data_IF_076742551010
#
_entry.id   IF_076742551010
#
_cell.length_a   1.000
_cell.length_b   1.000
_cell.length_c   1.000
_cell.angle_alpha   90.00
_cell.angle_beta   90.00
_cell.angle_gamma   90.00
#
_symmetry.space_group_name_H-M   'P 1'
#
loop_
_entity.id
_entity.type
_entity.pdbx_description
1 polymer ?
#
# COMPACT_ATOMS: atom_id res chain seq x y z
N UNK A 1 6.36 -3.45 16.86
CA UNK A 1 5.33 -4.06 16.30
C UNK A 1 5.23 -4.59 14.68
N UNK A 2 5.36 -5.32 14.01
CA UNK A 2 5.57 -5.45 12.54
C UNK A 2 4.10 -6.04 12.62
N UNK A 3 3.18 -4.93 12.78
CA UNK A 3 1.41 -5.10 12.35
C UNK A 3 1.19 -3.97 11.23
N UNK A 4 0.64 -4.97 9.92
CA UNK A 4 0.01 -4.18 8.84
C UNK A 4 -1.45 -3.33 9.46
N UNK A 5 -1.95 -2.59 9.07
CA UNK A 5 -3.09 -1.88 8.70
C UNK A 5 -3.71 -1.63 7.53
N UNK A 6 -5.00 -2.77 7.59
CA UNK A 6 -5.35 -2.48 5.91
C UNK A 6 -7.03 -1.68 6.15
N UNK A 7 -6.77 -0.97 5.32
CA UNK A 7 -8.02 0.25 5.46
C UNK A 7 -8.96 0.22 4.04
N UNK A 8 -10.14 -0.17 4.38
CA UNK A 8 -10.73 -0.39 2.93
C UNK A 8 -12.09 -0.11 3.02
N UNK A 9 -12.70 0.88 2.22
CA UNK A 9 -13.92 0.92 2.01
C UNK A 9 -14.41 2.04 0.96
N UNK A 10 -15.33 2.56 0.73
CA UNK A 10 -15.93 3.31 -0.28
C UNK A 10 -14.91 4.60 -0.37
N UNK A 11 -14.98 5.40 -1.69
CA UNK A 11 -13.92 6.47 -1.25
C UNK A 11 -14.73 7.76 -0.55
N UNK A 12 -13.71 8.78 -0.41
CA UNK A 12 -13.87 9.55 0.59
C UNK A 12 -14.27 9.45 2.33
N UNK A 13 -14.08 8.62 2.71
CA UNK A 13 -14.76 8.46 3.61
C UNK A 13 -13.37 8.30 4.90
N UNK A 14 -11.94 8.67 4.58
CA UNK A 14 -10.76 9.24 5.41
C UNK A 14 -9.71 8.22 5.74
N UNK A 15 -9.59 7.46 4.55
CA UNK A 15 -8.92 6.30 5.20
C UNK A 15 -7.37 6.80 4.56
N UNK A 16 -7.34 7.52 3.51
CA UNK A 16 -6.05 8.05 3.50
C UNK A 16 -5.58 9.34 4.58
N UNK A 17 -6.50 10.13 5.07
CA UNK A 17 -6.63 11.06 5.78
C UNK A 17 -6.19 9.93 7.05
N UNK A 18 -6.42 9.23 7.74
CA UNK A 18 -6.24 8.32 8.69
C UNK A 18 -5.10 7.73 8.69
N UNK A 19 -4.85 7.32 7.45
CA UNK A 19 -2.85 6.70 7.16
C UNK A 19 -2.20 7.67 7.35
N UNK A 20 -2.32 9.00 6.79
CA UNK A 20 -1.25 9.93 6.32
C UNK A 20 -0.99 10.43 8.40
N UNK A 21 -1.92 10.70 9.24
CA UNK A 21 -1.93 11.03 10.65
C UNK A 21 -1.08 10.18 11.25
N UNK A 22 -1.20 8.72 11.00
CA UNK A 22 -0.70 7.17 11.74
C UNK A 22 0.94 8.10 11.28
N UNK A 23 1.14 8.23 9.90
CA UNK A 23 2.30 8.71 9.34
C UNK A 23 2.95 9.59 9.83
N UNK A 24 2.29 10.85 10.39
CA UNK A 24 2.78 11.74 11.01
C UNK A 24 3.02 11.55 12.58
N UNK A 25 2.59 10.96 13.28
CA UNK A 25 2.56 10.21 14.36
C UNK A 25 3.96 9.21 14.97
N UNK A 26 4.03 8.94 13.58
CA UNK A 26 4.96 8.03 13.47
C UNK A 26 6.56 8.84 13.66
N UNK A 27 6.56 9.72 12.72
CA UNK A 27 7.39 10.49 12.62
C UNK A 27 8.22 11.39 13.63
N UNK A 28 7.11 12.38 14.36
CA UNK A 28 7.02 12.51 16.13
C UNK A 28 8.01 11.67 16.34
N UNK A 29 7.56 10.44 16.25
CA UNK A 29 8.87 9.51 17.23
C UNK A 29 9.95 8.86 16.91
N UNK A 30 10.19 9.83 15.44
CA UNK A 30 11.67 10.05 15.23
C UNK A 30 11.62 8.61 13.76
N UNK A 31 10.83 8.10 13.66
CA UNK A 31 10.57 6.92 12.57
C UNK A 31 10.48 7.38 11.08
N UNK A 32 11.10 6.32 10.29
CA UNK A 32 11.45 6.99 8.85
C UNK A 32 9.80 6.60 8.27
N UNK A 33 9.60 7.47 7.28
CA UNK A 33 8.10 6.93 6.94
C UNK A 33 7.92 7.37 5.21
N UNK A 34 6.91 6.55 4.47
CA UNK A 34 7.56 6.75 2.98
C UNK A 34 6.08 6.57 2.61
N UNK A 35 5.30 7.27 2.41
CA UNK A 35 3.65 7.60 1.54
C UNK A 35 4.03 7.42 -0.13
N UNK A 36 3.41 6.05 -0.99
CA UNK A 36 3.35 6.01 -2.29
C UNK A 36 1.80 5.44 -2.56
N UNK A 37 1.88 5.75 -3.56
CA UNK A 37 0.65 4.65 -4.57
C UNK A 37 0.77 3.65 -5.04
N UNK A 38 0.40 2.57 -5.04
CA UNK A 38 0.77 1.66 -6.40
C UNK A 38 1.59 1.74 -7.38
N UNK A 39 0.62 3.11 -8.33
CA UNK A 39 1.01 3.64 -9.67
C UNK A 39 2.16 3.68 -9.32
N UNK A 40 2.31 5.17 -8.87
CA UNK A 40 3.38 5.60 -8.27
C UNK A 40 5.09 5.03 -8.51
N UNK A 41 5.18 3.50 -7.16
CA UNK A 41 5.91 2.74 -6.39
C UNK A 41 6.39 2.16 -8.20
N UNK A 42 5.41 1.49 -8.95
CA UNK A 42 5.37 0.79 -10.06
C UNK A 42 6.17 1.77 -11.02
N UNK A 43 5.32 2.86 -11.17
CA UNK A 43 6.09 3.77 -12.51
C UNK A 43 7.63 4.07 -11.88
N UNK A 44 7.82 4.45 -10.70
CA UNK A 44 9.29 4.62 -10.59
C UNK A 44 10.54 3.33 -10.38
N UNK A 45 10.05 1.88 -10.54
CA UNK A 45 10.81 0.94 -11.16
C UNK A 45 10.99 1.12 -12.30
N UNK A 46 9.68 0.90 -12.89
CA UNK A 46 9.87 1.46 -14.69
C UNK A 46 10.91 2.29 -14.84
N UNK A 47 10.61 3.15 -14.19
CA UNK A 47 11.69 4.10 -14.80
C UNK A 47 13.15 3.92 -14.66
N UNK A 48 13.70 2.91 -13.98
CA UNK A 48 14.90 2.34 -13.68
C UNK A 48 15.35 1.61 -15.05
N UNK A 49 14.34 0.98 -15.70
CA UNK A 49 14.84 0.47 -16.80
C UNK A 49 16.01 0.73 -17.99
N UNK A 50 15.35 2.22 -18.22
CA UNK A 50 16.19 3.54 -18.66
C UNK A 50 17.46 3.66 -18.36
N UNK A 51 17.60 3.77 -17.19
CA UNK A 51 18.73 4.21 -16.18
C UNK A 51 19.62 3.18 -15.76
N UNK A 52 21.52 3.73 -16.14
CA UNK A 52 22.33 3.05 -15.88
C UNK A 52 22.76 3.40 -14.38
N UNK A 53 22.14 4.25 -14.11
CA UNK A 53 22.66 4.23 -12.69
C UNK A 53 21.73 4.25 -11.24
N UNK A 54 20.14 3.56 -11.52
CA UNK A 54 19.20 3.38 -11.19
C UNK A 54 18.69 1.89 -11.23
N UNK A 55 19.26 0.80 -10.53
CA UNK A 55 17.87 -0.47 -10.22
C UNK A 55 17.36 -0.83 -9.87
N UNK A 56 16.22 -1.54 -10.51
CA UNK A 56 15.33 -2.40 -9.71
C UNK A 56 15.56 -2.68 -8.51
N UNK A 57 16.75 -3.25 -7.98
CA UNK A 57 16.81 -3.60 -6.89
C UNK A 57 16.84 -2.25 -6.04
N UNK A 58 17.60 -1.36 -6.37
CA UNK A 58 17.95 -0.08 -5.21
C UNK A 58 16.60 0.64 -5.07
N UNK A 59 15.62 0.17 -5.66
CA UNK A 59 14.66 1.36 -6.08
C UNK A 59 13.03 0.74 -4.99
N UNK A 60 13.47 -1.04 -4.76
CA UNK A 60 12.82 -1.86 -4.13
C UNK A 60 13.27 -1.88 -2.83
N UNK A 61 14.64 -1.53 -2.48
CA UNK A 61 15.20 -1.21 -1.47
C UNK A 61 14.54 0.19 -0.09
N UNK A 62 14.66 1.04 -1.20
CA UNK A 62 14.15 2.25 -0.60
C UNK A 62 12.41 1.94 0.29
N UNK A 63 12.17 0.98 -0.46
CA UNK A 63 10.57 0.75 0.13
C UNK A 63 10.80 -0.17 0.43
N UNK A 64 11.59 -0.98 0.92
CA UNK A 64 11.13 -1.87 1.94
C UNK A 64 12.58 -1.44 3.38
N UNK A 65 13.26 -0.45 2.93
CA UNK A 65 14.04 0.19 4.67
C UNK A 65 13.65 0.71 4.90
N UNK A 66 12.32 1.86 4.94
CA UNK A 66 11.49 2.70 5.74
C UNK A 66 10.64 2.11 6.55
N UNK A 67 11.09 2.52 8.25
CA UNK A 67 10.28 1.95 9.19
C UNK A 67 9.06 1.85 8.74
N UNK A 68 7.66 2.95 8.44
CA UNK A 68 6.44 2.54 8.01
C UNK A 68 6.58 2.98 6.36
N UNK A 69 5.99 2.37 5.76
CA UNK A 69 5.36 2.54 4.67
C UNK A 69 3.75 2.32 4.40
N UNK A 70 3.44 3.45 3.78
CA UNK A 70 1.90 3.97 3.35
C UNK A 70 1.83 3.56 1.91
N UNK A 71 1.07 2.63 1.59
CA UNK A 71 0.90 1.53 0.11
C UNK A 71 -0.73 2.47 -0.19
N UNK A 72 -1.06 3.28 -0.64
CA UNK A 72 -2.31 3.67 -1.30
C UNK A 72 -2.72 3.66 -2.34
N UNK A 73 -4.20 3.69 -2.85
CA UNK A 73 -4.55 3.59 -4.15
C UNK A 73 -4.25 2.17 -4.72
N UNK A 74 -3.92 0.83 -3.87
CA UNK A 74 -4.48 -0.29 -4.50
C UNK A 74 -5.87 -0.63 -5.26
N UNK A 75 -5.52 -0.82 -6.47
CA UNK A 75 -6.85 -1.57 -7.60
C UNK A 75 -7.17 -0.08 -7.61
N UNK A 76 -6.77 1.22 -7.63
CA UNK A 76 -7.64 2.21 -8.07
C UNK A 76 -7.58 2.35 -10.14
N UNK A 77 -6.72 1.94 -10.61
CA UNK A 77 -6.79 2.09 -11.89
C UNK A 77 -7.07 0.69 -12.87
N UNK A 78 -7.67 -0.29 -11.88
CA UNK A 78 -7.79 -1.73 -12.53
C UNK A 78 -6.46 -2.05 -12.44
N UNK A 79 -6.31 -3.49 -13.07
CA UNK A 79 -5.47 -4.59 -13.21
C UNK A 79 -4.10 -4.24 -13.51
N UNK A 80 -2.86 -4.89 -12.69
CA UNK A 80 -1.80 -4.89 -13.55
C UNK A 80 -0.85 -6.18 -14.04
N UNK A 81 -0.14 -6.27 -14.63
CA UNK A 81 1.15 -7.08 -15.16
C UNK A 81 1.45 -7.69 -14.60
N UNK A 82 1.89 -9.06 -14.55
CA UNK A 82 2.46 -10.12 -13.87
C UNK A 82 3.52 -9.93 -13.16
N UNK A 83 4.35 -9.08 -14.14
CA UNK A 83 5.56 -8.72 -13.68
C UNK A 83 5.25 -7.29 -12.65
N UNK A 84 4.21 -6.55 -12.77
CA UNK A 84 4.08 -5.69 -11.90
C UNK A 84 3.61 -6.01 -10.81
N UNK A 85 2.58 -7.04 -10.91
CA UNK A 85 2.56 -8.19 -9.48
C UNK A 85 3.55 -9.06 -8.56
N UNK A 86 4.38 -9.06 -9.35
CA UNK A 86 5.79 -10.11 -8.90
C UNK A 86 6.76 -8.65 -8.22
N UNK A 87 6.12 -7.73 -8.60
CA UNK A 87 7.22 -6.40 -7.96
C UNK A 87 6.68 -5.77 -6.57
N UNK A 88 5.58 -6.14 -6.65
CA UNK A 88 4.41 -5.86 -5.36
C UNK A 88 4.98 -6.89 -4.53
N UNK A 89 5.14 -7.68 -4.63
CA UNK A 89 5.61 -9.50 -3.83
C UNK A 89 6.57 -9.06 -3.21
N UNK A 90 8.01 -8.32 -3.78
CA UNK A 90 9.25 -8.74 -3.50
C UNK A 90 8.94 -7.36 -2.07
N UNK A 91 8.46 -6.27 -2.46
CA UNK A 91 8.19 -5.20 -1.60
C UNK A 91 7.47 -5.74 -0.52
N UNK A 92 6.38 -6.00 -0.29
CA UNK A 92 5.45 -6.89 0.42
C UNK A 92 6.53 -7.79 1.70
N UNK A 93 7.01 -8.70 0.87
CA UNK A 93 7.54 -9.58 0.96
C UNK A 93 8.80 -9.54 2.09
N UNK A 94 9.15 -8.90 1.48
CA UNK A 94 10.87 -8.62 2.31
C UNK A 94 10.26 -7.58 3.77
N UNK A 95 9.21 -6.87 3.19
CA UNK A 95 9.14 -5.83 4.67
C UNK A 95 8.25 -6.96 5.68
N UNK A 96 7.61 -7.87 4.93
CA UNK A 96 7.08 -8.99 6.01
C UNK A 96 7.68 -9.72 6.60
N UNK A 97 9.13 -10.52 5.71
CA UNK A 97 10.10 -11.07 6.74
C UNK A 97 10.94 -9.97 7.58
N UNK A 98 11.06 -9.04 7.62
CA UNK A 98 11.86 -7.94 8.20
C UNK A 98 10.67 -7.35 9.52
N UNK A 99 9.58 -7.88 9.47
CA UNK A 99 8.37 -7.79 10.55
C UNK A 99 8.34 -5.84 10.79
N UNK A 100 8.45 -5.21 9.54
CA UNK A 100 8.13 -3.79 9.57
C UNK A 100 6.62 -3.37 8.35
N UNK A 101 5.86 -2.91 9.57
CA UNK A 101 4.80 -2.31 9.13
C UNK A 101 4.11 -1.42 8.45
N UNK A 102 3.04 -1.67 7.47
CA UNK A 102 2.76 -1.40 6.41
C UNK A 102 1.26 -0.59 7.19
N UNK A 103 0.84 0.27 6.12
CA UNK A 103 -0.41 0.68 6.08
C UNK A 103 -0.91 0.71 4.44
N UNK A 104 -2.00 0.00 4.12
CA UNK A 104 -2.46 -0.60 3.28
C UNK A 104 -3.82 -0.11 2.51
N UNK A 105 -4.31 1.49 2.01
CA UNK A 105 -5.27 1.38 1.23
C UNK A 105 -6.14 1.01 0.18
N UNK A 106 -7.60 0.90 0.21
CA UNK A 106 -7.90 0.46 -0.60
C UNK A 106 -9.35 0.93 -0.98
N UNK A 107 -10.04 0.86 -1.88
CA UNK A 107 -11.14 0.81 -1.81
C UNK A 107 -12.09 -0.28 -2.80
N UNK A 108 -11.19 -0.96 -3.21
CA UNK A 108 -11.94 -2.68 -3.04
C UNK A 108 -12.04 -3.42 -1.72
N UNK A 109 -12.85 -4.39 -2.17
CA UNK A 109 -13.45 -5.49 -0.85
C UNK A 109 -12.29 -6.27 -1.02
N UNK A 110 -12.60 -7.24 0.00
CA UNK A 110 -10.59 -7.98 0.23
C UNK A 110 -10.92 -8.99 -0.59
N UNK A 111 -11.89 -9.58 -0.89
CA UNK A 111 -12.20 -11.01 -1.57
C UNK A 111 -12.73 -11.13 -2.59
N UNK A 112 -13.64 -12.38 -3.49
CA UNK A 112 -14.07 -12.15 -5.00
C UNK A 112 -13.24 -11.51 -6.48
N UNK A 113 -14.25 -11.41 -7.36
CA UNK A 113 -13.84 -10.24 -8.22
C UNK A 113 -13.60 -8.82 -7.77
N UNK A 114 -13.07 -8.06 -8.70
CA UNK A 114 -12.78 -7.03 -8.23
C UNK A 114 -11.95 -6.86 -6.73
N UNK A 115 -11.10 -7.32 -6.30
CA UNK A 115 -10.69 -7.31 -4.94
C UNK A 115 -9.36 -7.23 -4.25
N UNK A 116 -8.80 -6.79 -3.51
CA UNK A 116 -7.49 -6.76 -3.10
C UNK A 116 -6.82 -8.22 -3.58
N UNK A 117 -7.52 -8.65 -2.95
CA UNK A 117 -6.57 -10.20 -3.68
C UNK A 117 -6.85 -10.65 -5.03
N UNK A 118 -7.60 -10.25 -5.45
CA UNK A 118 -7.25 -10.41 -7.11
C UNK A 118 -6.62 -9.51 -7.83
N UNK A 119 -6.65 -8.56 -7.28
CA UNK A 119 -5.41 -7.81 -7.57
C UNK A 119 -3.89 -7.67 -7.72
N UNK A 120 -3.46 -8.29 -6.36
CA UNK A 120 -2.24 -8.74 -5.79
C UNK A 120 -1.64 -9.83 -6.04
N UNK A 121 -2.67 -10.52 -6.28
CA UNK A 121 -2.45 -12.60 -6.04
C UNK A 121 -2.21 -12.94 -4.87
N UNK A 122 -2.77 -14.34 -4.50
CA UNK A 122 -3.18 -14.74 -3.13
C UNK A 122 -1.75 -14.75 -2.21
N UNK A 123 -0.32 -14.58 -3.11
CA UNK A 123 1.06 -14.86 -2.24
C UNK A 123 1.03 -13.17 -1.39
N UNK A 124 0.96 -12.54 -2.22
CA UNK A 124 1.20 -10.88 -1.61
C UNK A 124 -0.12 -10.76 -0.81
N UNK A 125 -1.76 -11.14 -0.99
CA UNK A 125 -2.66 -11.01 0.36
C UNK A 125 -2.07 -11.48 1.04
N UNK A 126 -1.85 -12.84 1.25
CA UNK A 126 -1.57 -13.64 2.74
C UNK A 126 -0.27 -13.17 3.21
N UNK A 127 0.09 -12.47 2.67
CA UNK A 127 1.52 -11.66 3.16
C UNK A 127 1.05 -10.68 3.98
N UNK A 128 0.53 -9.79 3.27
CA UNK A 128 -0.65 -8.85 3.80
C UNK A 128 -1.48 -8.91 4.49
N UNK A 129 -2.22 -9.92 4.88
CA UNK A 129 -3.19 -9.90 6.18
C UNK A 129 -2.86 -10.78 7.04
N UNK A 130 -1.72 -11.58 6.78
CA UNK A 130 -1.08 -12.37 8.27
C UNK A 130 -0.75 -12.27 9.29
N UNK A 131 -0.88 -10.51 9.57
CA UNK A 131 -0.73 -9.80 10.54
C UNK A 131 -1.36 -8.30 10.27
N UNK A 132 -1.96 -8.48 9.46
CA UNK A 132 -2.96 -6.82 9.55
C UNK A 132 -3.69 -6.85 10.58
N UNK A 133 -4.36 -5.85 10.95
CA UNK A 133 -5.51 -5.26 11.45
C UNK A 133 -6.70 -4.73 10.01
N UNK A 134 -7.86 -5.21 10.06
CA UNK A 134 -8.77 -4.85 8.95
C UNK A 134 -9.66 -3.74 9.72
N UNK A 135 -9.50 -2.47 9.16
CA UNK A 135 -10.77 -0.95 9.53
C UNK A 135 -11.07 -1.00 8.26
N UNK A 136 -12.77 -1.56 7.90
CA UNK A 136 -13.31 -1.16 7.18
C UNK A 136 -14.12 0.18 7.12
N UNK A 137 -13.69 1.34 6.13
CA UNK A 137 -14.51 2.07 6.05
C UNK A 137 -16.21 2.25 5.52
N UNK A 138 -17.11 2.00 6.19
CA UNK A 138 -18.43 2.01 5.41
C UNK A 138 -19.46 2.94 5.56
N UNK A 139 -19.07 4.24 6.42
CA UNK A 139 -19.86 5.20 6.10
C UNK A 139 -20.38 6.47 4.95
N UNK A 140 -21.16 6.96 4.87
CA UNK A 140 -21.08 8.30 3.77
C UNK A 140 -19.83 8.82 3.69
N UNK A 141 -19.65 9.14 1.93
CA UNK A 141 -18.53 10.22 1.76
C UNK A 141 -18.82 11.24 2.36
N UNK A 142 -17.75 11.73 3.06
CA UNK A 142 -17.28 13.27 3.07
C UNK A 142 -17.46 14.17 2.41
N UNK A 143 -17.09 13.66 1.53
CA UNK A 143 -16.83 14.79 -0.33
C UNK A 143 -18.34 15.15 -0.47
N UNK A 144 -18.72 14.25 -0.34
CA UNK A 144 -20.31 14.16 -0.82
C UNK A 144 -21.40 15.46 0.33
N UNK A 145 -21.08 15.16 1.43
CA UNK A 145 -21.69 15.70 2.76
C UNK A 145 -21.42 17.72 2.26
N UNK A 146 -20.19 17.79 1.78
CA UNK A 146 -19.65 18.94 1.64
C UNK A 146 -20.31 19.63 0.26
N UNK A 147 -21.31 18.99 -0.57
CA UNK A 147 -21.98 19.71 -1.63
C UNK A 147 -23.80 19.36 -1.54
N UNK A 148 -23.99 18.97 0.01
CA UNK A 148 -25.33 18.73 -0.02
C UNK A 148 -25.59 20.29 1.23
#
# INVERSE_FOLDING_TARGET
SGKTLLLIGTPGTGKTHLACAVGHEAIKQGRTVLYTTVTRLLEDIKSSWNDKDRSVKNIIARYVSVDLLIMDEIGAFGGISEREKDYLFEVINARYEQMKPMIAVSNLRLSGADSIEAYLEERSFDRLCEQARLVVFDWESFRRKSLC
#
